data_IF_514653086489
#
_entry.id   IF_514653086489
#
_cell.length_a   1.000
_cell.length_b   1.000
_cell.length_c   1.000
_cell.angle_alpha   90.00
_cell.angle_beta   90.00
_cell.angle_gamma   90.00
#
_symmetry.space_group_name_H-M   'P 1'
#
loop_
_entity.id
_entity.type
_entity.pdbx_description
1 polymer ?
#
# COMPACT_ATOMS: atom_id res chain seq x y z
N UNK A 1 -10.71 1.72 12.33
CA UNK A 1 -9.83 2.76 11.23
C UNK A 1 -9.04 3.82 12.09
N UNK A 2 -9.25 4.00 13.35
CA UNK A 2 -8.32 4.62 14.16
C UNK A 2 -6.90 4.29 14.46
N UNK A 3 -7.21 2.87 15.13
CA UNK A 3 -5.77 2.42 15.53
C UNK A 3 -5.18 1.91 14.57
N UNK A 4 -5.27 1.70 13.00
CA UNK A 4 -4.77 1.03 11.76
C UNK A 4 -3.69 2.81 11.25
N UNK A 5 -5.27 3.60 10.78
CA UNK A 5 -4.73 4.65 9.87
C UNK A 5 -4.39 5.82 10.87
N UNK A 6 -5.54 6.33 11.65
CA UNK A 6 -5.95 7.36 12.69
C UNK A 6 -4.20 7.14 13.75
N UNK A 7 -3.64 6.55 14.04
CA UNK A 7 -2.28 6.23 15.26
C UNK A 7 -1.30 6.45 13.86
N UNK A 8 -1.21 5.95 12.78
CA UNK A 8 0.08 6.30 11.93
C UNK A 8 -0.41 8.02 11.46
N UNK A 9 -0.71 8.23 10.81
CA UNK A 9 -1.20 9.93 10.88
C UNK A 9 -1.19 10.74 11.61
N UNK A 10 -1.72 10.66 13.27
CA UNK A 10 -0.87 10.82 14.32
C UNK A 10 0.56 11.07 14.11
N UNK A 11 1.36 9.71 14.19
CA UNK A 11 2.64 9.36 14.37
C UNK A 11 3.47 10.07 13.53
N UNK A 12 3.19 10.33 11.89
CA UNK A 12 3.88 11.26 11.05
C UNK A 12 3.72 12.51 11.23
N UNK A 13 2.53 13.01 11.36
CA UNK A 13 2.39 14.39 12.08
C UNK A 13 3.28 14.98 12.62
N UNK A 14 3.26 14.17 13.80
CA UNK A 14 4.48 14.29 15.09
C UNK A 14 5.60 14.26 15.01
N UNK A 15 6.25 13.43 14.34
CA UNK A 15 7.58 13.36 13.56
C UNK A 15 8.02 14.36 12.46
N UNK A 16 6.81 14.77 11.47
CA UNK A 16 6.92 15.65 10.63
C UNK A 16 7.14 17.31 11.22
N UNK A 17 6.68 17.50 12.06
CA UNK A 17 6.91 18.74 13.09
C UNK A 17 8.08 18.95 13.57
N UNK A 18 8.51 17.70 14.26
CA UNK A 18 9.45 17.70 14.59
C UNK A 18 10.92 17.63 14.10
N UNK A 19 11.11 17.23 12.69
CA UNK A 19 11.92 17.61 11.76
C UNK A 19 11.97 18.77 10.68
N UNK A 20 10.99 19.23 10.49
CA UNK A 20 10.40 20.57 10.30
C UNK A 20 11.30 21.93 10.93
N UNK A 21 11.02 21.41 12.25
CA UNK A 21 11.79 22.22 13.31
C UNK A 21 12.99 22.73 13.50
N UNK A 22 13.67 21.57 13.52
CA UNK A 22 14.67 21.03 13.17
C UNK A 22 15.52 21.50 12.23
N UNK A 23 14.76 21.67 10.47
CA UNK A 23 14.99 22.08 9.41
C UNK A 23 15.20 23.51 9.87
N UNK A 24 14.10 24.37 9.95
CA UNK A 24 14.39 25.17 10.25
C UNK A 24 15.30 25.88 11.21
N UNK A 25 15.37 25.04 12.08
CA UNK A 25 17.24 25.82 13.05
C UNK A 25 18.19 25.81 11.99
N UNK A 26 18.21 25.55 10.88
CA UNK A 26 19.47 25.11 10.37
C UNK A 26 20.36 23.58 10.10
N UNK A 27 19.03 22.84 11.08
CA UNK A 27 20.44 21.54 11.43
C UNK A 27 19.86 20.83 10.27
N UNK A 28 21.12 19.91 9.77
CA UNK A 28 21.21 18.57 8.78
C UNK A 28 20.11 17.60 9.20
N UNK A 29 19.10 17.38 8.72
CA UNK A 29 17.59 16.73 8.91
C UNK A 29 18.39 15.45 7.92
N UNK A 30 17.84 13.60 8.39
CA UNK A 30 17.89 12.53 8.08
C UNK A 30 16.91 11.50 8.03
N UNK A 31 15.93 12.08 8.29
CA UNK A 31 14.80 11.25 8.92
C UNK A 31 14.43 9.89 7.71
N UNK A 32 13.76 9.39 8.81
CA UNK A 32 12.68 8.42 7.88
C UNK A 32 11.78 7.83 8.54
N UNK A 33 10.87 7.30 7.78
CA UNK A 33 9.34 6.90 8.23
C UNK A 33 9.24 5.85 7.30
N UNK A 34 9.03 4.38 7.98
CA UNK A 34 8.47 2.93 7.88
C UNK A 34 7.30 2.96 7.79
N UNK A 35 6.16 2.90 7.06
CA UNK A 35 4.95 2.96 7.44
C UNK A 35 4.76 1.30 6.98
N UNK A 36 3.49 0.71 8.15
CA UNK A 36 3.48 -1.14 7.62
C UNK A 36 2.02 -0.69 7.22
N UNK A 37 1.26 -1.37 6.03
CA UNK A 37 0.56 -1.47 5.16
C UNK A 37 -0.47 -3.26 5.31
N UNK A 38 -0.36 -3.52 4.32
CA UNK A 38 -0.91 -5.10 4.15
C UNK A 38 -1.69 -5.51 2.53
N UNK A 39 -0.77 -7.04 2.21
CA UNK A 39 -1.50 -7.44 0.64
C UNK A 39 -3.43 -6.90 0.77
N UNK A 40 -4.34 -6.97 1.84
CA UNK A 40 -5.34 -6.30 1.73
C UNK A 40 -5.44 -4.90 1.34
N UNK A 41 -4.51 -4.08 1.51
CA UNK A 41 -4.60 -2.71 1.13
C UNK A 41 -4.87 -2.86 -0.05
N UNK A 42 -4.12 -3.61 -1.53
CA UNK A 42 -4.29 -3.71 -2.93
C UNK A 42 -5.06 -4.94 -3.11
N UNK A 43 -5.41 -5.89 -2.74
CA UNK A 43 -6.30 -6.76 -3.06
C UNK A 43 -7.36 -6.99 -2.74
N UNK A 44 -7.46 -6.45 -1.21
CA UNK A 44 -8.95 -6.35 -0.67
C UNK A 44 -8.75 -8.02 -0.35
N UNK A 45 -9.40 -8.37 0.86
CA UNK A 45 -10.29 -9.73 1.69
C UNK A 45 -11.32 -9.11 1.68
N UNK A 46 -12.01 -10.30 1.47
CA UNK A 46 -13.70 -10.08 2.01
C UNK A 46 -13.76 -10.33 3.67
N UNK A 47 -14.35 -9.94 3.92
CA UNK A 47 -14.49 -9.43 5.44
C UNK A 47 -13.88 -8.53 6.50
N UNK A 48 -12.87 -7.96 5.32
CA UNK A 48 -11.81 -7.37 5.77
C UNK A 48 -12.24 -5.59 5.59
N UNK A 49 -13.14 -5.39 5.01
CA UNK A 49 -13.42 -4.12 4.41
C UNK A 49 -12.90 -3.12 5.35
N UNK A 50 -12.99 -3.00 6.58
CA UNK A 50 -12.43 -1.92 7.59
C UNK A 50 -10.65 -1.72 7.04
N UNK A 51 -10.71 -2.85 7.59
CA UNK A 51 -8.92 -3.12 7.20
C UNK A 51 -8.23 -2.73 6.16
N UNK A 52 -8.38 -3.33 4.87
CA UNK A 52 -8.30 -3.32 4.11
C UNK A 52 -8.46 -1.56 3.34
N UNK A 53 -9.64 -1.46 3.98
CA UNK A 53 -9.29 0.70 3.75
C UNK A 53 -8.49 1.53 4.49
N UNK A 54 -8.67 0.97 5.77
CA UNK A 54 -7.95 1.51 6.64
C UNK A 54 -5.94 1.32 6.16
N UNK A 55 -5.52 0.03 5.55
CA UNK A 55 -4.50 -0.34 5.14
C UNK A 55 -3.74 0.41 3.70
N UNK A 56 -5.20 0.56 2.77
CA UNK A 56 -5.07 1.57 1.55
C UNK A 56 -5.03 3.31 1.90
N UNK A 57 -5.59 3.58 2.84
CA UNK A 57 -5.12 4.81 3.37
C UNK A 57 -3.89 5.02 3.98
N UNK A 58 -3.29 4.00 4.50
CA UNK A 58 -1.94 4.52 4.55
C UNK A 58 -0.59 4.16 3.72
N UNK A 59 -0.92 3.22 2.58
CA UNK A 59 -0.07 3.74 1.19
C UNK A 59 -0.28 5.13 0.92
N UNK A 60 -1.63 5.98 0.97
CA UNK A 60 -2.01 7.11 0.25
C UNK A 60 -1.56 8.07 0.85
N UNK A 61 -1.31 8.21 2.50
CA UNK A 61 -0.53 8.59 3.51
C UNK A 61 0.84 8.93 3.31
N UNK A 62 1.26 7.45 2.87
CA UNK A 62 2.58 7.28 2.45
C UNK A 62 3.38 8.27 1.18
N UNK A 63 2.51 8.25 0.60
CA UNK A 63 2.97 9.34 -0.71
C UNK A 63 2.93 10.74 -0.30
N UNK A 64 1.57 10.70 -0.06
CA UNK A 64 1.61 12.35 0.44
C UNK A 64 2.65 12.51 1.68
N UNK A 65 2.79 11.76 2.48
CA UNK A 65 3.81 12.83 3.68
C UNK A 65 5.16 12.69 2.79
N UNK A 66 5.48 11.66 2.36
CA UNK A 66 6.75 11.63 1.06
C UNK A 66 6.75 12.49 0.35
N UNK A 67 6.05 13.17 -0.52
CA UNK A 67 6.25 14.76 -1.01
C UNK A 67 6.22 15.80 0.08
N UNK A 68 5.69 16.24 1.19
CA UNK A 68 5.32 16.84 1.61
C UNK A 68 6.27 17.39 2.85
N UNK A 69 7.49 15.98 3.13
CA UNK A 69 8.35 15.68 4.33
C UNK A 69 10.01 15.67 3.42
N UNK A 70 9.80 15.97 1.62
CA UNK A 70 10.81 15.64 1.35
C UNK A 70 12.01 16.90 1.69
N UNK A 71 11.42 18.05 1.56
CA UNK A 71 12.19 19.52 1.46
C UNK A 71 12.90 19.10 2.95
N UNK A 72 12.52 18.61 3.82
CA UNK A 72 12.60 18.91 5.20
C UNK A 72 13.93 17.31 5.02
N UNK A 73 14.11 16.86 4.54
CA UNK A 73 15.20 15.57 4.39
C UNK A 73 14.99 14.27 5.18
N UNK A 74 13.40 14.06 4.95
CA UNK A 74 12.76 12.79 5.34
C UNK A 74 12.13 11.81 4.35
N UNK A 75 13.23 10.80 4.76
CA UNK A 75 12.45 10.13 3.46
C UNK A 75 11.01 9.26 4.04
N UNK A 76 10.02 8.56 3.53
CA UNK A 76 8.92 8.01 4.14
C UNK A 76 8.30 6.84 2.79
N UNK A 77 8.43 5.78 3.48
CA UNK A 77 7.91 4.78 2.34
C UNK A 77 7.00 3.79 3.18
N UNK A 78 6.59 2.75 1.99
CA UNK A 78 5.96 1.51 3.15
C UNK A 78 6.55 0.52 2.78
N UNK A 79 5.84 -0.69 3.63
CA UNK A 79 6.07 -2.08 3.88
C UNK A 79 4.59 -2.98 3.56
N UNK A 80 4.71 -3.99 2.64
CA UNK A 80 3.26 -4.44 2.65
C UNK A 80 4.08 -6.00 3.10
N UNK A 81 3.81 -6.48 4.13
CA UNK A 81 4.76 -7.82 4.46
C UNK A 81 4.01 -8.95 4.72
N UNK A 82 4.29 -9.89 4.51
CA UNK A 82 3.88 -11.24 4.42
C UNK A 82 4.74 -12.13 5.63
N UNK A 83 3.96 -12.61 6.51
CA UNK A 83 4.95 -13.07 7.91
C UNK A 83 3.88 -14.61 7.96
N UNK A 84 4.41 -14.83 8.53
CA UNK A 84 3.63 -15.91 9.95
C UNK A 84 3.60 -15.83 11.50
N UNK A 85 2.43 -15.08 11.67
CA UNK A 85 2.13 -14.41 13.05
C UNK A 85 1.02 -14.93 13.66
N UNK A 86 0.73 -14.90 14.68
CA UNK A 86 -0.44 -15.29 15.67
C UNK A 86 -1.70 -15.18 14.90
N UNK A 87 -1.90 -13.75 14.57
CA UNK A 87 -2.61 -13.42 13.33
C UNK A 87 -2.69 -14.52 11.64
N UNK A 88 -1.92 -14.52 11.87
CA UNK A 88 -1.78 -15.33 10.54
C UNK A 88 -1.14 -16.93 10.54
N UNK A 89 -1.57 -17.63 11.39
CA UNK A 89 -2.02 -19.03 11.86
C UNK A 89 -2.52 -20.09 10.70
N UNK A 90 -3.86 -19.52 9.97
CA UNK A 90 -3.85 -20.10 9.17
C UNK A 90 -3.40 -19.83 7.66
N UNK A 91 -2.30 -19.33 7.27
CA UNK A 91 -1.52 -19.43 6.67
C UNK A 91 -0.21 -20.52 6.68
N UNK A 92 -0.24 -22.09 6.35
CA UNK A 92 0.85 -22.72 6.54
C UNK A 92 1.56 -22.45 5.34
N UNK A 93 2.93 -22.63 6.08
CA UNK A 93 4.28 -22.13 5.45
C UNK A 93 4.57 -20.80 5.12
N UNK A 94 4.31 -19.96 5.98
CA UNK A 94 4.23 -18.45 5.89
C UNK A 94 5.58 -17.85 6.59
N UNK A 95 6.59 -17.35 5.73
CA UNK A 95 7.99 -17.17 6.67
C UNK A 95 7.47 -16.29 7.85
N UNK A 96 8.87 -16.99 8.48
CA UNK A 96 9.43 -15.97 9.56
C UNK A 96 9.08 -14.19 9.04
N UNK A 97 9.12 -13.62 10.49
CA UNK A 97 8.52 -12.19 10.47
C UNK A 97 10.36 -11.19 10.41
N UNK A 98 11.01 -12.17 11.17
CA UNK A 98 12.72 -12.33 11.18
C UNK A 98 12.85 -11.27 9.78
N UNK A 99 12.52 -12.26 8.24
CA UNK A 99 12.99 -12.23 7.10
C UNK A 99 12.74 -11.14 6.44
N UNK A 100 11.87 -9.92 6.83
CA UNK A 100 11.11 -8.72 6.69
C UNK A 100 12.24 -7.70 7.09
N UNK A 101 13.38 -7.47 8.04
CA UNK A 101 13.88 -6.69 9.24
C UNK A 101 14.85 -6.24 8.11
N UNK A 102 15.73 -6.79 7.75
CA UNK A 102 16.68 -6.19 6.29
C UNK A 102 16.18 -5.43 5.59
N UNK A 103 15.02 -5.30 5.00
CA UNK A 103 14.46 -4.23 4.44
C UNK A 103 14.00 -2.99 5.19
N UNK A 104 13.13 -3.21 6.60
CA UNK A 104 13.29 -2.38 7.31
C UNK A 104 14.40 -0.96 7.91
N UNK A 105 15.46 -1.86 8.21
CA UNK A 105 16.57 -1.60 8.17
C UNK A 105 17.16 -0.46 7.27
N UNK A 106 17.28 -1.49 5.92
CA UNK A 106 17.89 -0.62 5.10
C UNK A 106 17.11 0.88 4.97
N UNK A 107 15.92 0.91 4.96
CA UNK A 107 14.79 1.87 4.90
C UNK A 107 14.80 3.00 5.80
N UNK A 108 15.26 2.54 6.87
CA UNK A 108 15.49 3.49 8.28
C UNK A 108 16.80 4.19 8.16
N UNK A 109 17.81 3.62 7.54
CA UNK A 109 18.86 4.44 6.95
C UNK A 109 19.33 5.26 6.39
N UNK A 110 20.41 5.65 6.41
CA UNK A 110 20.90 6.73 5.61
C UNK A 110 21.34 6.38 4.42
N UNK A 111 21.70 5.81 4.17
CA UNK A 111 21.55 5.10 2.41
C UNK A 111 20.46 4.63 1.79
N UNK A 112 19.43 5.08 2.28
CA UNK A 112 18.36 4.93 1.52
C UNK A 112 17.02 6.26 1.88
N UNK A 113 18.04 7.37 2.31
CA UNK A 113 17.17 8.80 2.60
C UNK A 113 16.79 9.36 1.36
N UNK A 114 17.59 9.07 0.12
CA UNK A 114 16.68 9.13 -1.40
C UNK A 114 15.84 8.56 -2.42
N UNK A 115 15.60 7.65 -1.44
CA UNK A 115 14.37 6.60 -1.50
C UNK A 115 13.12 7.22 -0.99
N UNK A 116 12.14 7.50 -1.84
CA UNK A 116 11.31 7.94 -0.93
C UNK A 116 9.47 7.75 -1.67
N UNK A 117 8.62 7.81 -1.42
CA UNK A 117 7.07 7.91 -2.21
C UNK A 117 7.18 6.16 -2.39
N UNK A 118 7.85 4.97 -2.28
CA UNK A 118 8.18 3.91 -2.32
C UNK A 118 6.84 2.85 -1.36
N UNK A 119 6.51 1.25 -2.16
CA UNK A 119 5.44 0.60 -1.59
C UNK A 119 6.56 -0.74 -1.77
N UNK A 120 7.04 -1.31 -0.67
CA UNK A 120 7.47 -2.46 -0.78
C UNK A 120 6.52 -3.68 -0.19
N UNK A 121 6.66 -4.90 -0.87
CA UNK A 121 6.35 -6.04 -0.87
C UNK A 121 7.41 -6.89 -0.34
N UNK A 122 7.14 -7.27 1.07
CA UNK A 122 8.66 -8.26 1.55
C UNK A 122 7.84 -9.37 2.26
N UNK A 123 8.20 -11.01 1.84
CA UNK A 123 7.78 -11.60 2.47
C UNK A 123 9.25 -12.75 2.59
N UNK A 124 9.68 -13.58 3.01
CA UNK A 124 10.72 -14.81 3.17
C UNK A 124 11.84 -14.53 2.69
N UNK A 125 12.63 -13.32 2.68
CA UNK A 125 13.85 -12.80 2.36
C UNK A 125 13.53 -12.19 0.95
N UNK A 126 12.00 -11.74 0.26
CA UNK A 126 11.70 -11.61 -1.13
C UNK A 126 11.49 -10.84 -0.95
N UNK A 127 11.92 -9.43 -1.92
CA UNK A 127 11.78 -7.75 -1.80
C UNK A 127 11.12 -7.51 -3.28
N UNK A 128 9.93 -6.63 -3.37
CA UNK A 128 9.58 -6.21 -4.50
C UNK A 128 8.77 -5.21 -4.12
N UNK A 129 9.45 -4.28 -5.13
CA UNK A 129 8.97 -2.78 -5.77
C UNK A 129 7.72 -2.82 -6.31
N UNK A 130 6.57 -2.13 -6.12
CA UNK A 130 5.20 -1.72 -5.87
C UNK A 130 4.77 -0.92 -6.97
N UNK A 131 4.29 -1.10 -8.11
CA UNK A 131 4.07 -0.25 -8.60
C UNK A 131 2.85 0.84 -8.66
N UNK A 132 2.18 0.32 -7.83
CA UNK A 132 0.90 0.88 -7.84
C UNK A 132 -0.21 0.57 -8.12
N UNK A 133 -1.29 1.85 -8.98
CA UNK A 133 -2.26 1.96 -9.68
C UNK A 133 -1.57 1.90 -10.93
N UNK A 134 -1.78 1.41 -12.29
CA UNK A 134 -1.61 2.08 -13.42
C UNK A 134 -2.83 2.34 -13.90
N UNK A 135 -2.51 3.60 -14.43
CA UNK A 135 -3.81 3.87 -15.54
C UNK A 135 -3.52 2.95 -17.26
N UNK A 136 -4.66 1.80 -17.37
CA UNK A 136 -4.77 1.54 -18.76
C UNK A 136 -4.84 2.54 -20.28
N UNK A 137 -4.77 2.32 -21.09
CA UNK A 137 -5.35 2.59 -22.29
C UNK A 137 -6.70 3.23 -22.32
N UNK A 138 -6.97 4.71 -22.79
CA UNK A 138 -8.27 5.30 -22.32
C UNK A 138 -8.89 5.02 -23.44
N UNK A 139 -10.10 4.74 -23.18
CA UNK A 139 -11.40 4.80 -23.94
C UNK A 139 -11.98 6.05 -24.47
N UNK A 140 -12.22 6.34 -25.25
CA UNK A 140 -12.87 7.71 -25.78
C UNK A 140 -14.29 7.30 -26.10
N UNK A 141 -15.36 8.18 -25.45
CA UNK A 141 -16.54 8.02 -25.67
C UNK A 141 -16.94 8.96 -26.58
N UNK A 142 -17.54 9.09 -27.48
CA UNK A 142 -18.49 10.37 -28.40
C UNK A 142 -19.38 10.36 -27.13
N UNK A 143 -19.83 11.90 -27.31
CA UNK A 143 -20.67 13.02 -26.41
C UNK A 143 -22.09 11.72 -26.22
N UNK A 144 -22.11 11.26 -25.22
CA UNK A 144 -23.36 11.06 -24.84
C UNK A 144 -23.61 9.73 -24.90
N UNK A 145 -23.12 8.71 -26.12
CA UNK A 145 -23.51 7.46 -25.99
C UNK A 145 -23.14 6.55 -24.94
N UNK A 146 -23.45 5.96 -24.48
CA UNK A 146 -23.69 5.50 -22.81
C UNK A 146 -23.69 4.06 -23.46
N UNK A 147 -24.10 3.13 -24.37
CA UNK A 147 -24.05 1.63 -24.71
C UNK A 147 -22.85 1.87 -24.97
N UNK A 148 -22.35 2.37 -26.15
CA UNK A 148 -20.65 2.33 -26.89
C UNK A 148 -19.97 2.67 -26.08
N UNK A 149 -19.53 3.23 -24.83
CA UNK A 149 -18.92 3.48 -24.09
C UNK A 149 -18.52 2.16 -23.34
N UNK A 150 -19.96 1.66 -22.33
CA UNK A 150 -20.52 0.54 -21.29
C UNK A 150 -19.36 -0.86 -22.70
N UNK A 151 -19.98 -0.64 -23.74
CA UNK A 151 -19.34 -1.94 -24.71
C UNK A 151 -17.89 -1.90 -24.81
N UNK A 152 -17.26 -0.86 -25.03
CA UNK A 152 -16.11 -0.47 -25.48
C UNK A 152 -15.14 -0.72 -23.80
N UNK A 153 -15.86 -0.46 -22.66
CA UNK A 153 -15.47 -0.56 -21.21
C UNK A 153 -15.34 -2.11 -21.20
N UNK A 154 -16.12 -2.67 -21.23
CA UNK A 154 -16.23 -4.59 -21.55
C UNK A 154 -15.31 -4.91 -22.20
N UNK A 155 -15.02 -4.62 -24.03
CA UNK A 155 -14.19 -5.11 -24.67
C UNK A 155 -12.39 -5.00 -23.55
N UNK A 156 -12.21 -3.97 -23.19
CA UNK A 156 -11.40 -3.39 -22.28
C UNK A 156 -11.03 -4.18 -20.68
N UNK A 157 -12.04 -4.78 -20.29
CA UNK A 157 -12.03 -5.29 -19.12
C UNK A 157 -11.08 -7.01 -19.54
N UNK A 158 -11.88 -7.30 -20.61
CA UNK A 158 -11.83 -8.78 -20.78
C UNK A 158 -10.49 -8.69 -21.57
N UNK A 159 -9.48 -8.00 -22.26
CA UNK A 159 -8.16 -8.17 -22.10
C UNK A 159 -7.09 -7.49 -21.27
N UNK A 160 -7.81 -7.17 -19.76
CA UNK A 160 -6.58 -6.40 -18.98
C UNK A 160 -6.98 -7.67 -17.63
N UNK A 161 -5.91 -7.65 -17.00
CA UNK A 161 -6.34 -8.60 -15.65
C UNK A 161 -6.58 -7.25 -14.72
N UNK A 162 -7.34 -8.02 -13.90
CA UNK A 162 -7.64 -6.79 -12.46
C UNK A 162 -6.48 -7.12 -11.49
N UNK A 163 -6.18 -6.15 -10.81
CA UNK A 163 -4.81 -5.55 -10.48
C UNK A 163 -4.74 -6.89 -9.33
N UNK A 164 -6.11 -7.39 -8.52
CA UNK A 164 -6.19 -8.55 -7.52
C UNK A 164 -5.57 -9.46 -8.21
N UNK A 165 -5.71 -9.66 -9.58
CA UNK A 165 -5.32 -11.06 -10.82
C UNK A 165 -3.61 -11.14 -10.88
N UNK A 166 -3.14 -9.93 -10.91
CA UNK A 166 -2.06 -9.70 -11.05
C UNK A 166 -1.23 -9.86 -9.88
N UNK A 167 -1.81 -9.32 -8.72
CA UNK A 167 -0.96 -9.75 -7.75
C UNK A 167 -0.99 -11.01 -7.24
N UNK A 168 -1.95 -11.98 -7.19
CA UNK A 168 -2.26 -13.03 -6.61
C UNK A 168 -2.91 -14.14 -8.18
N UNK A 169 -2.22 -14.54 -8.81
CA UNK A 169 -2.94 -15.57 -9.99
C UNK A 169 -4.01 -16.41 -9.53
N UNK A 170 -4.68 -16.50 -9.80
CA UNK A 170 -5.81 -17.85 -10.20
C UNK A 170 -6.94 -17.34 -8.47
N UNK A 171 -6.53 -16.10 -8.25
CA UNK A 171 -7.73 -15.82 -7.32
C UNK A 171 -9.09 -15.65 -8.17
N UNK A 172 -9.79 -16.51 -7.59
CA UNK A 172 -11.24 -16.29 -7.85
C UNK A 172 -12.55 -14.87 -7.34
N UNK A 173 -11.97 -13.84 -8.11
CA UNK A 173 -12.94 -12.83 -7.37
C UNK A 173 -14.64 -13.01 -7.42
N UNK A 174 -15.18 -14.06 -8.34
CA UNK A 174 -16.29 -14.26 -8.42
C UNK A 174 -17.08 -14.34 -6.83
N UNK A 175 -18.42 -14.02 -7.19
CA UNK A 175 -19.23 -14.26 -5.98
C UNK A 175 -19.26 -16.11 -5.35
N UNK A 176 -18.96 -16.18 -4.51
CA UNK A 176 -18.90 -17.34 -3.69
C UNK A 176 -20.82 -17.74 -3.67
N UNK A 177 -20.93 -19.10 -4.32
CA UNK A 177 -22.38 -19.40 -3.73
C UNK A 177 -22.71 -19.82 -2.45
N UNK A 178 -23.42 -18.75 -1.35
CA UNK A 178 -23.75 -19.54 -0.28
C UNK A 178 -23.36 -19.01 0.50
N UNK A 179 -22.33 -17.61 0.36
CA UNK A 179 -21.65 -16.98 1.89
C UNK A 179 -22.48 -16.00 2.31
N UNK A 180 -22.89 -16.10 3.35
CA UNK A 180 -23.46 -14.94 3.92
C UNK A 180 -22.75 -13.43 3.88
N UNK A 181 -23.55 -12.46 3.34
CA UNK A 181 -23.00 -10.92 3.16
C UNK A 181 -22.85 -10.25 4.87
N UNK A 182 -21.97 -10.53 5.29
CA UNK A 182 -21.53 -9.63 6.42
C UNK A 182 -20.65 -8.48 6.17
N UNK A 183 -21.49 -7.32 5.83
CA UNK A 183 -21.31 -5.87 5.88
C UNK A 183 -21.50 -5.83 7.26
N UNK A 184 -20.65 -5.78 8.45
CA UNK A 184 -20.54 -5.54 9.91
C UNK A 184 -19.67 -4.52 10.12
#
# INVERSE_FOLDING_TARGET
LDVHLGAQFRVIRAAGRYWRERYQAGERVCGAVVNTSSPAAIMGFRGEGAYSAAKAGVLALTLTAADELAEFGVAVNAVVPGAATRLTDWSPGAPPPDAIAPLIVWLSSASANDVRGRVFSAAGGIFMLMHGWEAGEPVIASDGDIEALGQALRERIERERAPAEVLAPGRNLAPRPGAPGNLG
#
